data_IF_206765782777
#
_entry.id   IF_206765782777
#
_cell.length_a   1.000
_cell.length_b   1.000
_cell.length_c   1.000
_cell.angle_alpha   90.00
_cell.angle_beta   90.00
_cell.angle_gamma   90.00
#
_symmetry.space_group_name_H-M   'P 1'
#
loop_
_entity.id
_entity.type
_entity.pdbx_description
1 polymer ?
#
# COMPACT_ATOMS: atom_id res chain seq x y z
N UNK A 1 12.63 34.22 -12.21
CA UNK A 1 11.72 33.44 -11.32
C UNK A 1 10.85 33.27 -12.52
N UNK A 2 10.12 32.43 -12.96
CA UNK A 2 8.94 32.39 -14.24
C UNK A 2 7.50 33.10 -13.26
N UNK A 3 7.08 34.40 -13.96
CA UNK A 3 5.87 34.83 -13.17
C UNK A 3 4.67 33.68 -12.65
N UNK A 4 4.95 32.86 -14.02
CA UNK A 4 3.24 31.56 -13.25
C UNK A 4 3.49 30.88 -12.26
N UNK A 5 4.59 30.46 -11.57
CA UNK A 5 4.53 29.21 -10.63
C UNK A 5 3.99 29.39 -9.59
N UNK A 6 3.66 30.70 -8.62
CA UNK A 6 3.29 31.10 -7.16
C UNK A 6 1.16 31.18 -8.10
N UNK A 7 0.87 31.66 -9.29
CA UNK A 7 -0.50 31.72 -9.10
C UNK A 7 -0.92 30.17 -9.64
N UNK A 8 0.16 29.28 -10.18
CA UNK A 8 -0.30 27.56 -10.90
C UNK A 8 -0.38 27.48 -8.82
N UNK A 9 0.23 27.25 -8.05
CA UNK A 9 0.21 26.94 -6.17
C UNK A 9 -0.75 27.44 -5.82
N UNK A 10 -0.90 28.36 -6.34
CA UNK A 10 -2.39 29.52 -5.68
C UNK A 10 -3.62 28.39 -5.97
N UNK A 11 -3.70 28.36 -7.54
CA UNK A 11 -4.95 27.72 -8.32
C UNK A 11 -5.00 26.29 -7.92
N UNK A 12 -3.32 25.50 -7.93
CA UNK A 12 -3.91 24.15 -7.49
C UNK A 12 -4.08 24.29 -5.87
N UNK A 13 -4.01 24.74 -4.95
CA UNK A 13 -4.20 24.71 -3.72
C UNK A 13 -5.81 25.13 -3.42
N UNK A 14 -6.29 26.03 -3.90
CA UNK A 14 -7.89 26.55 -4.26
C UNK A 14 -8.62 25.39 -4.92
N UNK A 15 -7.90 24.65 -5.81
CA UNK A 15 -8.87 23.46 -6.58
C UNK A 15 -8.74 22.05 -5.95
N UNK A 16 -7.78 21.95 -5.02
CA UNK A 16 -7.63 20.83 -4.00
C UNK A 16 -8.63 20.99 -2.40
N UNK A 17 -8.86 22.13 -2.15
CA UNK A 17 -9.88 22.72 -0.91
C UNK A 17 -10.90 22.82 -1.14
N UNK A 18 -11.29 23.26 -3.17
CA UNK A 18 -12.78 22.24 -3.03
C UNK A 18 -12.89 21.33 -3.74
N UNK A 19 -11.89 20.33 -3.99
CA UNK A 19 -12.27 18.95 -4.31
C UNK A 19 -12.20 18.13 -2.57
N UNK A 20 -11.65 18.84 -1.90
CA UNK A 20 -11.84 18.02 -0.27
C UNK A 20 -13.32 18.73 0.23
N UNK A 21 -13.87 19.71 0.18
CA UNK A 21 -14.96 20.02 0.69
C UNK A 21 -16.05 19.14 -0.16
N UNK A 22 -16.23 19.41 -1.44
CA UNK A 22 -17.34 18.15 -1.98
C UNK A 22 -17.12 16.92 -1.94
N UNK A 23 -16.07 16.61 -1.83
CA UNK A 23 -15.76 14.82 -1.29
C UNK A 23 -16.31 14.96 0.28
N UNK A 24 -15.94 15.65 1.11
CA UNK A 24 -16.76 15.54 3.04
C UNK A 24 -17.79 15.49 2.81
N UNK A 25 -18.71 16.28 1.88
CA UNK A 25 -20.06 16.68 1.62
C UNK A 25 -20.50 15.32 1.14
N UNK A 26 -19.85 14.50 0.16
CA UNK A 26 -20.38 13.63 -0.55
C UNK A 26 -20.18 12.35 0.48
N UNK A 27 -19.48 12.09 1.38
CA UNK A 27 -19.14 11.33 2.55
C UNK A 27 -20.30 11.39 3.44
N UNK A 28 -20.51 12.69 3.60
CA UNK A 28 -22.16 12.76 5.10
C UNK A 28 -23.14 12.74 4.03
N UNK A 29 -23.61 12.53 2.95
CA UNK A 29 -24.76 12.22 2.20
C UNK A 29 -25.10 10.45 2.25
N UNK A 30 -26.16 10.32 2.33
CA UNK A 30 -26.33 8.50 2.77
C UNK A 30 -25.98 7.78 1.50
N UNK A 31 -25.78 6.93 1.15
CA UNK A 31 -25.61 6.16 -0.11
C UNK A 31 -26.75 5.57 -0.85
N UNK A 32 -28.03 5.70 -0.39
CA UNK A 32 -29.47 6.05 -1.05
C UNK A 32 -29.82 7.57 -1.80
N UNK A 33 -29.32 8.42 -1.42
CA UNK A 33 -29.47 9.48 -1.53
C UNK A 33 -28.48 10.14 -2.77
N UNK A 34 -26.93 9.21 -2.27
CA UNK A 34 -26.34 9.51 -4.06
C UNK A 34 -26.60 8.82 -4.96
N UNK A 35 -27.13 7.61 -4.65
CA UNK A 35 -27.53 6.78 -6.20
C UNK A 35 -26.12 6.19 -6.17
N UNK A 36 -26.39 4.74 -7.31
CA UNK A 36 -25.19 4.08 -8.22
C UNK A 36 -24.09 5.18 -8.81
N UNK A 37 -24.22 6.42 -9.17
CA UNK A 37 -23.48 7.65 -9.65
C UNK A 37 -22.87 8.30 -9.03
N UNK A 38 -23.55 8.89 -8.04
CA UNK A 38 -22.92 9.43 -7.00
C UNK A 38 -21.86 8.51 -5.97
N UNK A 39 -22.12 7.05 -5.85
CA UNK A 39 -21.21 5.98 -4.81
C UNK A 39 -19.68 5.70 -6.02
N UNK A 40 -20.13 6.07 -7.43
CA UNK A 40 -19.12 5.38 -8.34
C UNK A 40 -18.30 6.58 -8.36
N UNK A 41 -18.40 7.60 -8.32
CA UNK A 41 -17.87 9.34 -8.14
C UNK A 41 -16.94 9.60 -7.20
N UNK A 42 -17.62 8.77 -5.52
CA UNK A 42 -17.06 8.87 -4.33
C UNK A 42 -16.02 8.17 -4.62
N UNK A 43 -16.53 7.03 -4.86
CA UNK A 43 -15.24 6.28 -4.52
C UNK A 43 -13.87 6.04 -6.04
N UNK A 44 -14.51 6.56 -6.98
CA UNK A 44 -13.12 7.59 -8.27
C UNK A 44 -12.23 8.43 -7.13
N UNK A 45 -13.13 9.52 -6.58
CA UNK A 45 -12.60 10.44 -6.11
C UNK A 45 -11.58 10.14 -4.98
N UNK A 46 -12.25 8.80 -3.79
CA UNK A 46 -11.32 8.53 -2.85
C UNK A 46 -9.85 7.81 -3.44
N UNK A 47 -10.22 7.25 -4.67
CA UNK A 47 -8.73 6.49 -5.12
C UNK A 47 -7.51 7.76 -5.83
N UNK A 48 -8.71 8.92 -6.32
CA UNK A 48 -7.92 10.02 -6.74
C UNK A 48 -7.11 10.70 -5.79
N UNK A 49 -7.25 11.08 -4.88
CA UNK A 49 -7.08 11.71 -3.65
C UNK A 49 -5.77 10.89 -2.59
N UNK A 50 -6.25 9.67 -2.80
CA UNK A 50 -5.20 8.74 -2.26
C UNK A 50 -4.01 8.48 -2.81
N UNK A 51 -3.90 8.61 -4.56
CA UNK A 51 -2.98 8.90 -5.58
C UNK A 51 -2.13 10.08 -4.92
N UNK A 52 -2.72 11.42 -5.16
CA UNK A 52 -2.71 12.83 -4.45
C UNK A 52 -1.71 12.58 -3.75
N UNK A 53 -2.60 11.71 -2.30
CA UNK A 53 -1.61 11.95 -0.73
C UNK A 53 -0.35 11.21 -0.82
N UNK A 54 -0.76 10.00 -1.98
CA UNK A 54 0.60 9.12 -2.10
C UNK A 54 2.18 9.67 -2.87
N UNK A 55 1.40 11.17 -3.50
CA UNK A 55 2.77 11.41 -4.28
C UNK A 55 3.74 12.27 -3.00
N UNK A 56 5.17 12.10 -3.81
CA UNK A 56 5.94 12.88 -3.02
C UNK A 56 5.70 14.09 -3.21
N UNK A 57 5.54 15.28 -2.14
CA UNK A 57 5.33 17.05 -2.04
C UNK A 57 7.15 17.35 -3.26
N UNK A 58 6.84 18.42 -4.01
CA UNK A 58 8.63 18.85 -4.56
C UNK A 58 8.65 19.92 -3.60
N UNK A 59 9.95 20.04 -3.19
CA UNK A 59 10.70 21.42 -2.51
C UNK A 59 11.82 21.38 -3.28
N UNK A 60 12.65 22.59 -3.24
CA UNK A 60 12.83 22.93 -4.44
C UNK A 60 14.21 22.88 -4.29
N UNK A 61 14.64 22.24 -3.16
CA UNK A 61 15.88 22.15 -2.29
C UNK A 61 16.67 20.87 -2.76
N UNK A 62 15.59 19.62 -3.15
CA UNK A 62 16.01 18.03 -3.25
C UNK A 62 16.07 17.51 -2.25
N UNK A 63 15.63 17.83 -0.62
CA UNK A 63 16.19 17.76 0.10
C UNK A 63 15.04 16.25 0.67
N UNK A 64 14.27 16.41 0.03
CA UNK A 64 13.10 15.20 -0.06
C UNK A 64 13.43 14.01 -0.75
N UNK A 65 13.94 13.93 -1.49
CA UNK A 65 14.41 12.58 -1.83
C UNK A 65 15.26 11.67 -1.04
N UNK A 66 16.03 12.23 0.03
CA UNK A 66 16.82 12.24 0.94
C UNK A 66 16.21 11.28 1.92
N UNK A 67 16.35 9.71 1.81
CA UNK A 67 15.80 8.34 2.65
C UNK A 67 15.53 8.74 4.09
N UNK A 68 16.63 9.35 4.83
CA UNK A 68 16.44 10.01 5.96
C UNK A 68 15.46 11.43 6.39
N UNK A 69 15.08 11.46 5.41
CA UNK A 69 13.43 12.81 5.26
C UNK A 69 12.17 11.92 5.05
N UNK A 70 12.59 10.38 5.04
CA UNK A 70 10.82 9.79 5.71
C UNK A 70 10.64 9.28 6.80
N UNK A 71 9.54 8.99 6.53
CA UNK A 71 8.64 9.03 8.13
C UNK A 71 9.28 7.48 9.29
N UNK A 72 9.83 7.03 8.31
CA UNK A 72 10.35 5.71 9.10
C UNK A 72 12.02 6.58 10.29
N UNK A 73 12.12 7.61 9.88
CA UNK A 73 13.36 8.32 10.80
C UNK A 73 12.63 9.38 11.39
N UNK A 74 11.00 9.98 11.23
CA UNK A 74 10.52 11.32 11.83
C UNK A 74 9.66 10.33 13.35
N UNK A 75 9.83 11.57 14.05
CA UNK A 75 8.92 11.10 15.13
C UNK A 75 7.82 12.04 15.53
N UNK A 76 7.56 12.46 14.24
CA UNK A 76 6.31 13.41 13.61
C UNK A 76 4.93 12.74 14.45
N UNK A 77 4.16 12.69 14.38
CA UNK A 77 2.73 12.28 14.68
C UNK A 77 1.69 12.08 12.98
N UNK A 78 2.17 13.27 12.28
CA UNK A 78 1.64 12.78 11.22
C UNK A 78 2.43 12.73 10.18
N UNK A 79 3.16 11.84 10.38
CA UNK A 79 4.21 11.25 9.02
C UNK A 79 3.47 10.35 8.37
N UNK A 80 2.41 9.72 8.64
CA UNK A 80 1.84 8.54 7.69
C UNK A 80 0.62 9.22 7.55
N UNK A 81 0.52 10.77 7.35
CA UNK A 81 -0.57 11.08 6.90
C UNK A 81 -1.84 10.23 5.90
N UNK A 82 -0.38 10.16 4.72
CA UNK A 82 -0.96 9.45 2.98
C UNK A 82 -1.45 8.37 3.46
N UNK A 83 -0.98 7.23 4.33
CA UNK A 83 -1.76 6.10 5.15
C UNK A 83 -3.23 6.11 5.69
N UNK A 84 -3.03 7.49 6.45
CA UNK A 84 -3.94 7.52 7.13
C UNK A 84 -5.40 7.90 6.25
N UNK A 85 -5.15 8.62 5.35
CA UNK A 85 -6.21 8.49 4.15
C UNK A 85 -6.79 7.14 3.58
N UNK A 86 -5.49 5.96 3.55
CA UNK A 86 -6.21 4.80 2.54
C UNK A 86 -6.74 4.20 3.58
N UNK A 87 -6.35 4.14 5.24
CA UNK A 87 -6.94 3.43 6.18
C UNK A 87 -8.61 4.04 5.96
N UNK A 88 -8.98 5.12 5.35
CA UNK A 88 -10.78 5.16 5.13
C UNK A 88 -11.43 4.62 4.20
N UNK A 89 -10.86 3.88 3.21
CA UNK A 89 -11.21 3.00 2.34
C UNK A 89 -12.05 1.93 2.60
N UNK A 90 -11.27 1.50 3.57
CA UNK A 90 -12.11 0.06 4.44
C UNK A 90 -13.48 0.51 4.55
N UNK A 91 -13.90 1.40 5.56
CA UNK A 91 -15.11 1.57 6.28
C UNK A 91 -15.67 2.17 5.11
N UNK A 92 -15.37 3.06 4.20
CA UNK A 92 -16.00 3.63 3.10
C UNK A 92 -16.51 2.48 2.29
N UNK A 93 -15.55 1.44 1.75
CA UNK A 93 -15.93 0.10 1.35
C UNK A 93 -17.65 -0.27 1.80
N UNK A 94 -17.10 -0.78 3.06
CA UNK A 94 -18.34 -1.21 3.86
C UNK A 94 -20.03 -0.56 4.01
N UNK A 95 -19.58 0.82 4.17
CA UNK A 95 -21.01 1.76 4.46
C UNK A 95 -21.64 1.76 2.48
N UNK A 96 -20.10 1.14 1.71
CA UNK A 96 -21.30 1.33 0.45
C UNK A 96 -21.71 0.11 -0.13
N UNK A 97 -21.33 -1.33 0.63
CA UNK A 97 -22.05 -2.50 0.05
C UNK A 97 -22.73 -2.47 -0.66
N UNK A 98 -23.94 -2.11 -0.44
CA UNK A 98 -24.98 -2.72 -1.75
C UNK A 98 -24.97 -1.69 -2.99
N UNK A 99 -24.05 -1.10 -2.77
CA UNK A 99 -23.40 -0.81 -4.60
C UNK A 99 -21.99 -0.86 -5.11
N UNK A 100 -21.35 -1.73 -4.07
CA UNK A 100 -19.79 -2.23 -4.31
C UNK A 100 -19.88 -2.93 -5.91
N UNK A 101 -20.77 -4.27 -6.14
CA UNK A 101 -20.68 -5.10 -7.14
C UNK A 101 -20.71 -3.95 -8.03
N UNK A 102 -21.67 -2.99 -8.39
CA UNK A 102 -21.87 -2.27 -10.09
C UNK A 102 -20.97 -1.48 -10.22
N UNK A 103 -20.26 -0.71 -8.73
CA UNK A 103 -19.31 0.25 -8.65
C UNK A 103 -17.65 -0.22 -8.86
N UNK A 104 -17.46 -1.65 -8.38
CA UNK A 104 -16.36 -2.70 -8.81
C UNK A 104 -16.60 -2.62 -10.61
N UNK A 105 -17.85 -2.79 -11.15
CA UNK A 105 -18.00 -3.52 -12.45
C UNK A 105 -17.58 -2.30 -13.35
N UNK A 106 -17.58 -0.79 -12.73
CA UNK A 106 -17.51 0.56 -13.33
C UNK A 106 -16.20 0.53 -13.98
N UNK A 107 -15.17 0.55 -12.35
CA UNK A 107 -13.59 0.77 -11.59
C UNK A 107 -13.05 -0.36 -12.59
N UNK A 108 -13.53 -1.31 -12.86
CA UNK A 108 -12.53 -2.29 -13.23
C UNK A 108 -11.96 -1.99 -14.84
N UNK A 109 -12.77 -1.90 -15.87
CA UNK A 109 -12.27 -0.86 -16.82
C UNK A 109 -11.22 0.21 -16.70
N UNK A 110 -11.60 1.21 -15.89
CA UNK A 110 -11.19 2.45 -15.41
C UNK A 110 -9.44 1.88 -14.91
N UNK A 111 -9.38 1.06 -13.65
CA UNK A 111 -8.34 1.08 -13.27
C UNK A 111 -7.61 -0.37 -13.79
N UNK A 112 -8.06 -1.06 -14.77
CA UNK A 112 -7.08 -2.38 -15.15
C UNK A 112 -7.51 -2.57 -16.45
N UNK A 113 -8.36 -1.84 -17.07
CA UNK A 113 -8.16 -2.12 -18.67
C UNK A 113 -9.47 -3.06 -18.60
N UNK A 114 -9.80 -2.92 -20.68
CA UNK A 114 -11.13 -3.99 -21.14
C UNK A 114 -11.07 -5.28 -20.55
N UNK A 115 -11.26 -6.35 -19.95
CA UNK A 115 -10.83 -7.55 -19.82
C UNK A 115 -10.28 -8.13 -18.78
N UNK A 116 -9.46 -7.41 -18.01
CA UNK A 116 -8.67 -7.68 -16.78
C UNK A 116 -9.55 -7.78 -15.15
N UNK A 117 -10.22 -9.05 -15.57
CA UNK A 117 -10.89 -9.29 -14.23
C UNK A 117 -10.71 -8.76 -12.58
N UNK A 118 -10.03 -7.47 -13.07
CA UNK A 118 -9.11 -6.83 -12.04
C UNK A 118 -9.37 -7.66 -10.63
N UNK A 119 -10.67 -6.79 -10.27
CA UNK A 119 -11.08 -6.56 -8.60
C UNK A 119 -11.85 -8.00 -8.28
N UNK A 120 -12.00 -8.78 -8.74
CA UNK A 120 -12.69 -10.30 -8.69
C UNK A 120 -11.13 -11.48 -8.41
N UNK A 121 -9.90 -11.01 -9.06
CA UNK A 121 -8.57 -11.80 -8.65
C UNK A 121 -8.67 -11.08 -7.32
N UNK A 122 -9.13 -10.02 -7.00
CA UNK A 122 -8.74 -9.47 -5.38
C UNK A 122 -9.22 -10.01 -4.32
N UNK A 123 -10.41 -10.42 -5.11
CA UNK A 123 -11.41 -11.51 -3.92
C UNK A 123 -10.99 -12.44 -3.50
N UNK A 124 -10.43 -12.99 -4.36
CA UNK A 124 -9.42 -14.54 -4.66
C UNK A 124 -8.20 -14.68 -3.72
N UNK A 125 -7.62 -13.66 -2.55
CA UNK A 125 -6.98 -13.48 -2.33
C UNK A 125 -7.37 -14.20 -0.39
N UNK A 126 -7.15 -15.87 -0.43
CA UNK A 126 -8.06 -16.07 1.19
C UNK A 126 -6.73 -17.31 1.28
N UNK A 127 -5.95 -18.06 0.83
CA UNK A 127 -4.99 -18.74 1.15
C UNK A 127 -3.88 -18.51 1.38
N UNK A 128 -2.84 -19.00 2.18
CA UNK A 128 -1.53 -18.92 2.48
C UNK A 128 -0.65 -19.62 1.50
N UNK A 129 -1.55 -20.57 0.89
CA UNK A 129 -0.91 -21.34 -0.27
C UNK A 129 0.35 -20.79 -1.11
N UNK A 130 -0.39 -19.77 -1.18
CA UNK A 130 0.80 -18.96 -2.19
C UNK A 130 1.94 -18.06 -1.65
N UNK A 131 1.89 -18.10 -0.35
CA UNK A 131 3.07 -17.21 -0.11
C UNK A 131 3.83 -17.87 0.40
N UNK A 132 5.42 -17.57 0.43
CA UNK A 132 6.59 -17.99 0.74
C UNK A 132 6.58 -19.00 2.24
N UNK A 133 7.14 -20.20 2.32
CA UNK A 133 7.77 -20.52 3.23
C UNK A 133 8.43 -19.75 4.39
N UNK A 134 9.16 -19.11 3.79
CA UNK A 134 9.96 -18.03 4.76
C UNK A 134 9.37 -16.77 5.01
N UNK A 135 8.29 -16.77 4.55
CA UNK A 135 7.61 -15.30 5.30
C UNK A 135 6.74 -15.85 6.32
N UNK A 136 5.94 -16.75 5.98
CA UNK A 136 5.22 -17.53 7.02
C UNK A 136 5.84 -17.88 7.90
N UNK A 137 7.01 -18.65 8.52
CA UNK A 137 7.82 -19.03 9.39
C UNK A 137 7.97 -17.39 10.41
N UNK A 138 8.88 -16.84 9.51
CA UNK A 138 9.12 -15.21 9.94
C UNK A 138 8.18 -14.75 10.62
N UNK A 139 7.08 -14.44 10.32
CA UNK A 139 5.91 -13.95 10.71
C UNK A 139 4.91 -14.70 11.68
N UNK A 140 5.39 -15.95 11.19
CA UNK A 140 4.48 -17.13 12.81
C UNK A 140 3.34 -17.06 12.35
N UNK A 141 3.16 -17.17 11.18
CA UNK A 141 1.85 -17.51 10.66
C UNK A 141 1.84 -19.06 10.47
N UNK A 142 0.24 -19.39 10.55
CA UNK A 142 -0.61 -20.83 10.75
C UNK A 142 -0.75 -20.97 9.47
N UNK A 143 -0.01 -21.81 8.90
CA UNK A 143 -1.04 -22.79 7.54
C UNK A 143 -1.44 -23.74 8.22
N UNK A 144 -2.63 -24.02 7.99
CA UNK A 144 -3.57 -25.31 8.43
C UNK A 144 -2.93 -26.82 8.04
N UNK A 145 -1.93 -26.90 7.07
CA UNK A 145 -0.68 -28.06 6.89
C UNK A 145 0.00 -28.21 7.86
N UNK A 146 0.22 -27.14 8.84
CA UNK A 146 1.63 -27.21 9.90
C UNK A 146 0.55 -27.47 11.37
N UNK A 147 0.31 -28.65 11.40
CA UNK A 147 -0.52 -29.32 12.89
C UNK A 147 0.01 -28.54 14.38
N UNK A 148 0.28 -27.48 14.23
CA UNK A 148 0.93 -26.99 15.44
C UNK A 148 -0.24 -25.96 16.45
N UNK A 149 -0.87 -26.34 17.38
CA UNK A 149 -2.06 -25.09 17.63
C UNK A 149 -0.94 -24.29 18.84
N UNK A 150 -0.37 -23.43 18.78
CA UNK A 150 -0.32 -22.18 19.45
C UNK A 150 -1.15 -21.37 19.13
N UNK A 151 -1.24 -20.19 20.15
CA UNK A 151 -1.61 -19.14 20.49
C UNK A 151 -2.03 -18.15 19.54
N UNK A 152 -1.54 -18.19 18.42
CA UNK A 152 -1.27 -17.11 17.42
C UNK A 152 -2.24 -16.82 16.03
N UNK A 153 -3.58 -16.77 16.72
CA UNK A 153 -4.26 -16.43 15.94
C UNK A 153 -4.60 -15.18 15.50
N UNK A 154 -4.11 -13.74 16.59
CA UNK A 154 -3.73 -12.41 16.13
C UNK A 154 -2.37 -12.07 15.21
N UNK A 155 -1.75 -12.84 14.33
CA UNK A 155 -0.80 -12.88 13.94
C UNK A 155 -0.96 -13.35 12.26
N UNK A 156 -2.03 -13.93 12.17
CA UNK A 156 -2.58 -14.71 10.83
C UNK A 156 -3.90 -13.33 10.65
N UNK A 157 -3.89 -12.83 12.12
CA UNK A 157 -5.12 -11.65 11.36
C UNK A 157 -4.31 -10.40 10.98
N UNK A 158 -3.48 -9.89 11.73
CA UNK A 158 -2.73 -8.75 11.39
C UNK A 158 -2.08 -8.98 10.31
N UNK A 159 -1.29 -9.81 9.59
CA UNK A 159 -0.64 -9.67 8.27
C UNK A 159 -1.01 -10.48 7.69
N UNK A 160 -2.07 -11.70 7.77
CA UNK A 160 -2.10 -12.63 6.86
C UNK A 160 -2.88 -11.61 5.35
N UNK A 161 -3.84 -11.19 5.66
CA UNK A 161 -4.46 -10.48 4.91
C UNK A 161 -3.38 -10.03 3.88
N UNK A 162 -2.60 -9.08 4.40
CA UNK A 162 -1.52 -8.25 3.48
C UNK A 162 -0.58 -8.78 3.15
N UNK A 163 -0.32 -10.19 3.38
CA UNK A 163 1.00 -10.98 3.17
C UNK A 163 0.56 -11.77 1.79
N UNK A 164 -1.00 -12.19 2.14
CA UNK A 164 -1.15 -13.00 0.60
C UNK A 164 -1.77 -11.63 -0.26
N UNK A 165 -1.78 -10.84 -0.35
CA UNK A 165 -1.90 -9.70 -1.41
C UNK A 165 -0.08 -9.24 -2.09
N UNK A 166 0.71 -9.13 -1.05
CA UNK A 166 2.34 -9.22 -1.48
C UNK A 166 2.41 -10.29 -2.20
N UNK A 167 2.44 -11.31 -1.81
CA UNK A 167 2.25 -12.80 -2.33
C UNK A 167 2.12 -12.42 -4.07
N UNK A 168 0.82 -12.43 -4.03
CA UNK A 168 0.38 -12.10 -5.45
C UNK A 168 0.77 -11.16 -6.58
N UNK A 169 1.13 -9.88 -5.49
CA UNK A 169 1.90 -8.78 -6.52
C UNK A 169 3.17 -9.12 -6.77
N UNK A 170 3.72 -10.26 -6.21
CA UNK A 170 5.17 -10.34 -6.29
C UNK A 170 5.15 -11.15 -7.33
N UNK A 171 4.56 -11.90 -8.08
CA UNK A 171 4.10 -12.88 -9.56
C UNK A 171 3.47 -11.83 -10.46
N UNK A 172 3.19 -10.99 -10.23
CA UNK A 172 2.41 -9.92 -11.44
C UNK A 172 3.75 -9.21 -12.01
N UNK A 173 4.01 -9.49 -13.38
CA UNK A 173 4.81 -8.76 -14.42
C UNK A 173 4.40 -7.51 -14.34
N UNK A 174 5.70 -6.44 -14.23
CA UNK A 174 5.23 -5.07 -14.24
C UNK A 174 5.04 -4.50 -15.90
N UNK A 175 3.95 -4.35 -15.99
CA UNK A 175 3.43 -3.34 -17.01
C UNK A 175 2.54 -2.54 -16.26
N UNK A 176 2.54 -1.00 -16.35
CA UNK A 176 2.17 0.33 -15.93
C UNK A 176 0.60 0.00 -15.72
N UNK A 177 -0.12 -0.65 -17.04
CA UNK A 177 -1.26 -0.82 -16.56
C UNK A 177 -1.78 -1.69 -15.80
N UNK A 178 -1.31 -2.41 -14.89
CA UNK A 178 -1.15 -2.95 -13.64
C UNK A 178 -0.59 -2.37 -12.27
N UNK A 179 -0.26 -1.38 -12.20
CA UNK A 179 0.00 -0.41 -11.14
C UNK A 179 -1.06 -0.81 -10.14
N UNK A 180 -2.47 -0.04 -10.72
CA UNK A 180 -3.55 0.17 -9.69
C UNK A 180 -3.78 -1.09 -9.10
N UNK A 181 -3.22 -2.51 -9.00
CA UNK A 181 -3.28 -3.56 -8.50
C UNK A 181 -2.99 -3.73 -7.43
N UNK A 182 -1.37 -2.53 -7.13
CA UNK A 182 -1.15 -2.85 -6.06
C UNK A 182 -1.45 -1.68 -4.93
N UNK A 183 -3.14 -1.51 -5.17
CA UNK A 183 -3.86 -0.90 -3.92
C UNK A 183 -4.32 -2.46 -3.63
N UNK A 184 -4.55 -3.09 -3.79
CA UNK A 184 -4.96 -4.33 -2.91
C UNK A 184 -4.81 -4.28 -1.59
N UNK A 185 -2.90 -4.40 -1.82
CA UNK A 185 -2.22 -4.02 -0.66
C UNK A 185 -2.72 -2.87 0.57
N UNK A 186 -2.66 -1.95 0.05
CA UNK A 186 -2.86 -0.39 0.95
C UNK A 186 -4.36 -0.99 1.46
N UNK A 187 -5.54 -1.09 1.05
CA UNK A 187 -6.99 -2.18 1.52
C UNK A 187 -6.87 -3.02 2.84
N UNK A 188 -5.33 -3.45 2.36
CA UNK A 188 -5.25 -4.52 3.50
C UNK A 188 -4.47 -4.19 4.63
N UNK A 189 -4.12 -3.07 4.87
CA UNK A 189 -3.34 -1.76 5.93
C UNK A 189 -4.64 -1.26 6.74
N UNK A 190 -5.05 -1.94 8.27
CA UNK A 190 -5.94 -1.24 8.82
C UNK A 190 -5.63 -1.90 10.18
N UNK A 191 -5.98 -0.94 11.25
CA UNK A 191 -6.36 -2.33 12.66
C UNK A 191 -4.65 -1.91 12.97
N UNK A 192 -4.60 -3.00 13.96
CA UNK A 192 -3.05 -3.35 14.57
C UNK A 192 -2.00 -3.23 13.31
N UNK A 193 -2.02 -3.61 12.16
CA UNK A 193 -1.06 -3.27 10.99
C UNK A 193 -0.32 -1.83 11.08
N UNK A 194 -1.15 -0.90 10.99
CA UNK A 194 -1.23 0.36 10.93
C UNK A 194 -0.66 0.79 12.14
N UNK A 195 -1.40 0.63 13.28
CA UNK A 195 -0.50 0.49 14.72
C UNK A 195 1.25 0.05 14.70
N UNK A 196 1.45 -0.74 13.88
CA UNK A 196 2.47 -1.30 14.25
C UNK A 196 3.34 -1.12 12.84
N UNK A 197 3.25 -0.50 11.98
CA UNK A 197 3.45 0.72 11.26
C UNK A 197 4.11 1.71 12.22
N UNK A 198 3.23 2.48 12.46
CA UNK A 198 3.25 3.71 13.38
C UNK A 198 4.84 3.74 14.23
N UNK A 199 4.47 2.59 15.18
CA UNK A 199 5.62 2.07 15.94
C UNK A 199 7.23 1.87 15.55
N UNK A 200 7.14 1.66 13.66
CA UNK A 200 8.01 0.71 13.18
C UNK A 200 8.30 -0.78 13.64
N UNK A 201 7.62 -1.25 14.34
CA UNK A 201 7.27 -2.77 14.10
C UNK A 201 8.36 -3.42 12.92
N UNK A 202 9.59 -4.63 13.00
CA UNK A 202 10.09 -4.91 12.49
C UNK A 202 9.70 -5.73 11.18
N UNK A 203 8.61 -6.69 11.24
CA UNK A 203 7.77 -6.90 10.55
C UNK A 203 6.89 -6.22 9.81
N UNK A 204 6.07 -5.23 9.90
CA UNK A 204 5.10 -4.29 9.88
C UNK A 204 5.97 -3.48 8.71
N UNK A 205 7.43 -3.27 9.18
CA UNK A 205 8.41 -2.10 8.23
C UNK A 205 9.00 -3.29 6.94
N UNK A 206 9.17 -4.59 7.51
CA UNK A 206 9.51 -5.16 6.02
C UNK A 206 8.45 -5.26 5.72
N UNK A 207 7.06 -5.66 5.47
CA UNK A 207 6.08 -6.03 5.01
C UNK A 207 5.80 -4.88 4.07
N UNK A 208 5.92 -3.49 4.73
CA UNK A 208 5.61 -2.12 3.76
C UNK A 208 7.07 -1.96 2.78
N UNK A 209 8.17 -2.38 3.64
CA UNK A 209 9.37 -1.83 2.45
C UNK A 209 9.34 -2.97 1.56
N UNK A 210 9.11 -4.42 1.40
CA UNK A 210 9.05 -5.26 0.41
C UNK A 210 7.64 -4.54 -0.78
N UNK A 211 6.79 -3.90 -0.41
CA UNK A 211 5.74 -3.22 -1.39
C UNK A 211 6.35 -2.27 -1.67
N UNK A 212 7.27 -1.26 -0.77
CA UNK A 212 7.88 -0.15 -1.95
C UNK A 212 8.46 -0.94 -2.64
N UNK A 213 9.54 -1.34 -2.56
CA UNK A 213 10.47 -2.11 -3.69
C UNK A 213 9.58 -2.63 -4.60
N UNK A 214 8.45 -3.41 -4.61
CA UNK A 214 7.58 -3.78 -5.61
C UNK A 214 7.15 -2.55 -6.30
N UNK A 215 6.95 -1.64 -5.55
CA UNK A 215 6.43 -0.33 -6.58
C UNK A 215 7.04 0.48 -7.61
N UNK A 216 8.37 0.18 -6.84
CA UNK A 216 9.96 0.62 -7.09
C UNK A 216 10.24 0.32 -8.91
N UNK A 217 9.20 -1.04 -9.40
CA UNK A 217 8.82 -1.18 -10.57
C UNK A 217 8.61 -0.76 -11.78
N UNK A 218 7.80 0.62 -11.39
CA UNK A 218 6.73 1.52 -11.83
C UNK A 218 7.67 2.64 -12.89
N UNK A 219 9.04 2.51 -13.15
CA UNK A 219 9.75 3.75 -13.84
C UNK A 219 8.40 4.43 -14.05
N UNK A 220 8.66 5.79 -14.01
CA UNK A 220 8.26 6.83 -14.88
C UNK A 220 6.84 7.28 -14.32
N UNK A 221 6.16 6.79 -13.24
CA UNK A 221 4.55 7.23 -12.92
C UNK A 221 5.18 8.31 -11.70
N UNK A 222 4.70 9.27 -12.54
CA UNK A 222 4.36 10.69 -11.39
C UNK A 222 4.45 10.46 -10.24
N UNK A 223 3.37 10.06 -9.73
CA UNK A 223 2.45 9.83 -8.59
C UNK A 223 3.16 9.12 -7.77
N UNK A 224 4.20 7.90 -7.74
CA UNK A 224 4.23 7.17 -6.72
C UNK A 224 5.65 7.04 -7.07
N UNK A 225 6.45 7.09 -8.24
CA UNK A 225 7.82 6.91 -8.15
C UNK A 225 8.79 6.99 -7.06
N UNK A 226 8.90 8.66 -6.81
CA UNK A 226 10.14 9.24 -5.91
C UNK A 226 9.67 8.77 -4.64
N UNK A 227 8.05 8.89 -4.15
CA UNK A 227 8.09 8.31 -2.53
C UNK A 227 8.03 6.94 -2.35
N UNK A 228 8.03 6.23 -3.35
CA UNK A 228 8.22 4.39 -3.47
C UNK A 228 9.87 4.53 -3.06
N UNK A 229 10.86 5.07 -3.84
CA UNK A 229 11.94 4.71 -4.13
C UNK A 229 12.52 5.25 -2.50
N UNK A 230 11.84 6.46 -2.20
CA UNK A 230 13.16 7.22 -1.09
C UNK A 230 12.56 6.47 0.11
N UNK A 231 11.27 5.90 0.47
CA UNK A 231 10.67 5.45 1.35
C UNK A 231 11.28 3.83 1.40
N UNK A 232 11.14 3.06 0.41
CA UNK A 232 11.66 1.84 0.06
C UNK A 232 13.45 2.30 0.63
N UNK A 233 13.88 2.92 0.19
CA UNK A 233 15.31 3.37 0.77
C UNK A 233 15.76 3.42 2.50
N UNK A 234 14.73 3.93 2.45
CA UNK A 234 14.80 3.86 3.89
C UNK A 234 14.14 3.53 4.84
N UNK A 235 13.39 2.23 4.59
CA UNK A 235 12.81 1.21 5.49
C UNK A 235 14.10 0.41 5.11
N UNK A 236 15.01 -0.10 4.05
CA UNK A 236 15.98 -0.94 4.13
C UNK A 236 17.21 -0.49 4.85
N UNK A 237 17.21 1.05 5.21
CA UNK A 237 18.57 0.96 6.00
C UNK A 237 18.35 0.95 7.55
N UNK A 238 16.99 1.68 7.72
CA UNK A 238 16.16 0.91 8.91
C UNK A 238 16.33 -0.49 9.71
N UNK A 239 16.00 -1.71 8.47
CA UNK A 239 16.29 -2.82 9.06
C UNK A 239 17.70 -3.13 8.59
N UNK A 240 18.23 -2.84 7.83
CA UNK A 240 19.82 -2.92 8.35
C UNK A 240 20.05 -2.77 9.32
N UNK A 241 20.20 -1.17 9.96
CA UNK A 241 20.86 -0.57 11.31
C UNK A 241 19.82 -1.63 12.20
N UNK A 242 18.82 -2.86 12.38
CA UNK A 242 18.37 -3.75 13.37
C UNK A 242 19.28 -4.81 13.51
N UNK A 243 20.36 -4.84 12.49
CA UNK A 243 20.56 -5.97 12.89
C UNK A 243 20.19 -7.56 12.80
N UNK A 244 18.94 -7.37 12.25
CA UNK A 244 18.35 -9.05 12.28
C UNK A 244 18.50 -9.97 11.72
N UNK A 245 19.35 -10.28 10.85
CA UNK A 245 20.46 -11.11 10.08
C UNK A 245 21.35 -11.64 11.15
N UNK A 246 21.84 -11.26 11.80
CA UNK A 246 23.14 -11.29 12.70
C UNK A 246 22.25 -12.05 14.19
N UNK A 247 21.13 -11.73 14.97
CA UNK A 247 20.11 -12.65 15.51
C UNK A 247 20.85 -14.09 15.74
N UNK A 248 20.80 -14.46 16.78
CA UNK A 248 21.23 -15.80 17.61
C UNK A 248 19.98 -16.90 16.79
N UNK A 249 20.78 -18.21 16.60
CA UNK A 249 19.56 -19.16 16.46
C UNK A 249 18.81 -19.12 14.57
N UNK A 250 17.52 -19.93 14.59
CA UNK A 250 17.23 -19.98 13.44
C UNK A 250 16.05 -18.86 12.88
N UNK A 251 16.18 -17.78 13.71
CA UNK A 251 15.18 -16.61 13.76
C UNK A 251 16.53 -15.92 12.49
N UNK A 252 17.52 -15.48 12.89
CA UNK A 252 18.72 -14.82 12.42
C UNK A 252 18.84 -15.67 10.91
N UNK A 253 18.57 -17.06 10.99
CA UNK A 253 18.36 -17.27 9.54
C UNK A 253 17.34 -17.21 8.50
N UNK A 254 16.03 -16.79 8.99
CA UNK A 254 15.09 -16.38 8.04
C UNK A 254 14.78 -15.13 8.27
N UNK A 255 15.24 -13.86 9.00
CA UNK A 255 15.76 -12.66 8.84
C UNK A 255 16.56 -12.66 7.29
N UNK A 256 17.78 -13.63 7.22
CA UNK A 256 18.75 -13.13 6.65
C UNK A 256 17.75 -13.69 4.94
N UNK A 257 17.15 -14.38 5.07
CA UNK A 257 16.24 -15.08 3.65
C UNK A 257 15.88 -13.60 3.03
N UNK A 258 14.92 -13.81 4.28
CA UNK A 258 13.70 -12.68 3.29
C UNK A 258 14.48 -11.29 3.48
N UNK A 259 15.38 -11.01 4.18
CA UNK A 259 15.88 -9.61 3.67
C UNK A 259 16.91 -9.67 2.50
N UNK A 260 17.28 -11.01 2.09
CA UNK A 260 17.75 -11.01 1.00
C UNK A 260 16.65 -10.51 -0.62
N UNK A 261 14.80 -11.52 -0.29
CA UNK A 261 13.99 -11.19 -0.91
C UNK A 261 13.80 -10.05 -0.55
N UNK A 262 14.01 -9.12 0.03
CA UNK A 262 13.50 -7.61 -0.01
C UNK A 262 14.36 -6.79 -1.01
N UNK A 263 15.75 -7.26 -1.27
CA UNK A 263 16.74 -6.52 -2.19
C UNK A 263 16.41 -6.96 -3.30
N UNK A 264 16.11 -7.72 -3.35
CA UNK A 264 15.92 -8.34 -4.77
C UNK A 264 14.56 -7.49 -5.60
N UNK A 265 13.40 -7.37 -4.53
CA UNK A 265 12.20 -6.89 -4.44
C UNK A 265 12.03 -6.04 -6.10
N UNK A 266 12.84 -4.49 -6.07
CA UNK A 266 12.93 -4.16 -7.36
C UNK A 266 12.72 -4.70 -8.59
N UNK A 267 14.25 -5.56 -8.69
CA UNK A 267 14.23 -6.38 -9.79
C UNK A 267 13.52 -7.43 -10.36
N UNK A 268 12.86 -7.53 -9.07
CA UNK A 268 11.90 -9.46 -9.85
C UNK A 268 11.00 -8.57 -10.77
N UNK A 269 11.45 -9.64 -11.90
CA UNK A 269 11.05 -9.77 -12.99
C UNK A 269 9.77 -11.11 -12.68
N UNK A 270 8.01 -10.75 -12.47
CA UNK A 270 7.47 -11.98 -12.62
C UNK A 270 7.67 -13.21 -13.28
N UNK A 271 8.31 -14.54 -12.77
CA UNK A 271 8.49 -15.18 -13.42
C UNK A 271 7.11 -15.69 -14.45
N UNK A 272 7.11 -16.37 -15.12
CA UNK A 272 6.24 -16.55 -16.88
C UNK A 272 5.46 -17.93 -15.59
N UNK A 273 4.28 -17.67 -15.34
CA UNK A 273 3.48 -19.05 -14.75
C UNK A 273 2.34 -19.43 -16.03
#
# INVERSE_FOLDING_TARGET
MSPGILQHRIAEHFYQSLAIQDFQKALETPGKSLGQQGVNALLLAALLLNMIAFTLPHQDNGAEDDPKSSWVFSFREDRLGWLALQAGLRPLSISLSPYLDKTVAFLDPIMFGHGKAGWREIRKFQSLSIVPESWIREFKLKNESIGCKSNNADQNEIFGPAMIALAHLRSIHSQQSTILFNWVFLIKIHGDLKYLLYNRDERALWLLGYWLGLMCRYDGVWWCERRARRDYEAVRIRLHELHLSERAGVDGLYWKDIMQELEDAPALTGREI
#
